data_IF_164678326421
#
_entry.id   IF_164678326421
#
_cell.length_a   1.000
_cell.length_b   1.000
_cell.length_c   1.000
_cell.angle_alpha   90.00
_cell.angle_beta   90.00
_cell.angle_gamma   90.00
#
_symmetry.space_group_name_H-M   'P 1'
#
loop_
_entity.id
_entity.type
_entity.pdbx_description
1 polymer ?
#
# COMPACT_ATOMS: atom_id res chain seq x y z
N UNK A 1 36.71 -61.69 55.29
CA UNK A 1 37.90 -62.95 54.69
C UNK A 1 38.04 -62.66 53.30
N UNK A 2 39.35 -62.21 53.21
CA UNK A 2 39.55 -62.13 51.88
C UNK A 2 39.84 -63.32 50.42
N UNK A 3 38.98 -63.34 49.74
CA UNK A 3 38.69 -64.16 49.05
C UNK A 3 40.20 -64.37 47.94
N UNK A 4 40.94 -65.10 47.94
CA UNK A 4 42.61 -65.03 47.18
C UNK A 4 42.30 -64.83 45.74
N UNK A 5 43.21 -63.66 45.02
CA UNK A 5 43.03 -63.54 43.66
C UNK A 5 43.78 -64.91 42.69
N UNK A 6 44.60 -65.80 43.68
CA UNK A 6 45.14 -66.91 43.18
C UNK A 6 44.12 -67.74 43.14
N UNK A 7 42.90 -67.85 43.94
CA UNK A 7 41.63 -69.14 43.25
C UNK A 7 41.42 -68.75 42.08
N UNK A 8 40.92 -67.14 42.07
CA UNK A 8 40.30 -66.65 40.66
C UNK A 8 41.13 -66.96 39.58
N UNK A 9 42.13 -67.11 39.48
CA UNK A 9 43.33 -67.71 38.47
C UNK A 9 43.06 -68.77 37.96
N UNK A 10 43.23 -69.77 39.35
CA UNK A 10 42.93 -71.48 38.93
C UNK A 10 42.04 -71.41 38.06
N UNK A 11 40.99 -71.04 38.61
CA UNK A 11 39.53 -71.29 37.48
C UNK A 11 39.32 -70.88 36.12
N UNK A 12 40.09 -69.80 36.02
CA UNK A 12 40.37 -69.05 34.51
C UNK A 12 40.97 -70.14 33.40
N UNK A 13 42.01 -71.46 34.07
CA UNK A 13 43.11 -71.88 33.05
C UNK A 13 42.13 -72.96 32.77
N UNK A 14 41.09 -73.51 33.21
CA UNK A 14 40.44 -74.53 32.63
C UNK A 14 39.21 -74.45 31.66
N UNK A 15 39.13 -73.11 31.65
CA UNK A 15 37.80 -72.89 30.55
C UNK A 15 38.68 -72.56 28.75
N UNK A 16 38.47 -73.62 28.26
CA UNK A 16 38.70 -73.61 26.85
C UNK A 16 38.44 -72.32 26.14
N UNK A 17 39.22 -71.86 25.42
CA UNK A 17 39.15 -70.52 24.68
C UNK A 17 38.56 -69.48 25.15
N UNK A 18 39.31 -68.88 26.48
CA UNK A 18 39.96 -68.17 27.29
C UNK A 18 39.91 -66.62 26.31
N UNK A 19 40.69 -66.73 25.65
CA UNK A 19 41.55 -66.26 25.19
C UNK A 19 40.64 -65.25 23.76
N UNK A 20 40.17 -66.73 23.00
CA UNK A 20 39.10 -66.60 21.72
C UNK A 20 37.52 -65.37 22.42
N UNK A 21 37.48 -65.99 24.05
CA UNK A 21 35.90 -65.28 24.65
C UNK A 21 36.48 -64.32 24.63
N UNK A 22 38.12 -63.56 25.20
CA UNK A 22 37.99 -61.90 25.25
C UNK A 22 38.40 -61.13 24.11
N UNK A 23 39.07 -62.23 23.20
CA UNK A 23 39.13 -61.53 22.05
C UNK A 23 38.02 -60.94 21.28
N UNK A 24 37.00 -61.94 21.33
CA UNK A 24 35.69 -61.80 20.61
C UNK A 24 34.27 -60.59 21.82
N UNK A 25 34.65 -61.01 22.94
CA UNK A 25 34.02 -59.82 23.91
C UNK A 25 34.61 -58.63 23.38
N UNK A 26 36.07 -58.01 23.22
CA UNK A 26 36.96 -56.76 22.54
C UNK A 26 36.59 -56.25 21.32
N UNK A 27 36.03 -57.61 20.48
CA UNK A 27 35.90 -56.83 19.09
C UNK A 27 33.94 -56.75 19.06
N UNK A 28 33.28 -57.74 19.76
CA UNK A 28 32.16 -57.17 19.80
C UNK A 28 32.09 -55.34 20.68
N UNK A 29 32.38 -55.41 21.50
CA UNK A 29 33.01 -54.08 22.62
C UNK A 29 33.21 -52.93 21.37
N UNK A 30 34.56 -53.67 20.73
CA UNK A 30 34.73 -52.39 19.06
C UNK A 30 34.28 -52.17 18.18
N UNK A 31 33.52 -53.30 17.93
CA UNK A 31 32.07 -53.17 16.89
C UNK A 31 30.89 -52.75 17.75
N UNK A 32 30.43 -52.84 18.44
CA UNK A 32 29.22 -52.32 19.18
C UNK A 32 29.86 -50.58 19.62
N UNK A 33 30.49 -50.37 20.32
CA UNK A 33 31.53 -49.06 20.06
C UNK A 33 31.50 -48.21 18.96
N UNK A 34 31.87 -48.91 17.96
CA UNK A 34 32.07 -48.24 16.38
C UNK A 34 30.71 -47.86 15.82
N UNK A 35 30.01 -48.72 16.19
CA UNK A 35 28.74 -48.93 15.45
C UNK A 35 27.60 -47.79 16.13
N UNK A 36 27.63 -47.70 17.78
CA UNK A 36 27.08 -46.26 18.26
C UNK A 36 27.87 -45.25 17.89
N UNK A 37 29.07 -44.73 17.51
CA UNK A 37 29.76 -43.84 16.89
C UNK A 37 29.64 -43.28 15.42
N UNK A 38 29.53 -44.42 15.18
CA UNK A 38 28.90 -44.75 13.56
C UNK A 38 26.77 -43.65 13.48
N UNK A 39 26.32 -44.69 14.52
CA UNK A 39 25.05 -44.15 14.32
C UNK A 39 24.98 -42.47 14.80
N UNK A 40 25.45 -42.31 15.98
CA UNK A 40 25.61 -40.98 16.76
C UNK A 40 26.00 -39.60 15.35
N UNK A 41 27.08 -40.01 14.53
CA UNK A 41 28.07 -39.27 13.39
C UNK A 41 26.57 -39.28 12.70
N UNK A 42 26.23 -40.25 11.60
CA UNK A 42 25.08 -40.77 11.06
C UNK A 42 23.74 -39.33 11.65
N UNK A 43 23.27 -39.47 12.67
CA UNK A 43 22.21 -38.95 13.47
C UNK A 43 22.80 -37.09 12.99
N UNK A 44 24.14 -36.70 13.73
CA UNK A 44 24.44 -35.48 13.70
C UNK A 44 24.91 -35.09 12.46
N UNK A 45 24.86 -35.78 11.21
CA UNK A 45 25.17 -35.29 10.06
C UNK A 45 23.81 -35.20 9.11
N UNK A 46 22.77 -35.88 9.51
CA UNK A 46 21.33 -35.88 9.21
C UNK A 46 20.51 -34.67 10.13
N UNK A 47 20.50 -34.84 11.00
CA UNK A 47 20.29 -33.54 11.59
C UNK A 47 20.96 -31.85 10.59
N UNK A 48 22.57 -32.52 10.70
CA UNK A 48 23.53 -30.71 9.88
C UNK A 48 22.33 -30.53 8.52
N UNK A 49 22.41 -31.64 7.94
CA UNK A 49 21.74 -31.66 6.39
C UNK A 49 19.89 -31.24 7.12
N UNK A 50 19.04 -31.79 7.71
CA UNK A 50 17.81 -31.16 8.02
C UNK A 50 18.32 -30.23 8.55
N UNK A 51 18.50 -29.62 8.59
CA UNK A 51 18.97 -27.78 9.29
C UNK A 51 19.17 -27.01 8.07
N UNK A 52 20.44 -27.54 7.30
CA UNK A 52 20.84 -26.81 5.96
C UNK A 52 19.58 -26.99 4.73
N UNK A 53 18.71 -28.30 4.85
CA UNK A 53 17.27 -28.37 3.79
C UNK A 53 16.26 -26.91 4.34
N UNK A 54 16.06 -27.17 5.78
CA UNK A 54 15.38 -26.25 6.22
C UNK A 54 15.65 -24.76 5.71
N UNK A 55 16.98 -23.97 6.51
CA UNK A 55 17.33 -22.94 6.04
C UNK A 55 17.18 -22.79 4.25
N UNK A 56 17.97 -23.73 3.17
CA UNK A 56 17.14 -23.73 2.03
C UNK A 56 16.06 -23.28 1.84
N UNK A 57 14.94 -23.98 2.10
CA UNK A 57 13.48 -23.50 2.24
C UNK A 57 13.06 -22.52 2.56
N UNK A 58 13.79 -22.08 3.84
CA UNK A 58 13.30 -20.92 4.18
C UNK A 58 13.93 -19.48 3.18
N UNK A 59 15.25 -19.09 2.79
CA UNK A 59 15.67 -18.45 1.79
C UNK A 59 15.01 -18.64 0.47
N UNK A 60 14.32 -19.81 -0.20
CA UNK A 60 13.35 -20.19 -1.33
C UNK A 60 11.95 -19.53 -1.41
N UNK A 61 11.32 -19.62 0.57
CA UNK A 61 9.91 -19.61 0.82
C UNK A 61 10.36 -17.82 0.47
N UNK A 62 11.63 -17.18 1.54
CA UNK A 62 11.63 -15.77 1.41
C UNK A 62 11.22 -14.79 -0.01
N UNK A 63 12.10 -15.45 -1.03
CA UNK A 63 12.29 -14.77 -2.37
C UNK A 63 11.17 -14.96 -3.20
N UNK A 64 10.33 -16.15 -2.81
CA UNK A 64 8.82 -16.29 -3.41
C UNK A 64 8.17 -15.28 -2.58
N UNK A 65 7.63 -15.43 -1.42
CA UNK A 65 6.88 -14.32 -1.10
C UNK A 65 7.50 -12.71 -1.01
N UNK A 66 8.78 -12.15 -1.32
CA UNK A 66 9.06 -10.93 -1.42
C UNK A 66 8.64 -10.76 -3.11
N UNK A 67 8.71 -11.90 -4.08
CA UNK A 67 8.56 -11.46 -5.37
C UNK A 67 7.07 -11.70 -5.43
N UNK A 68 6.02 -12.42 -4.88
CA UNK A 68 4.83 -12.23 -4.72
C UNK A 68 4.55 -10.97 -4.42
N UNK A 69 5.10 -10.29 -3.35
CA UNK A 69 4.60 -9.10 -2.37
C UNK A 69 4.62 -7.79 -3.50
N UNK A 70 6.40 -7.88 -3.96
CA UNK A 70 6.75 -6.99 -5.32
C UNK A 70 5.39 -7.14 -6.60
N UNK A 71 5.24 -8.18 -7.23
CA UNK A 71 4.33 -8.21 -8.08
C UNK A 71 2.95 -7.49 -7.55
N UNK A 72 2.36 -7.48 -6.33
CA UNK A 72 1.22 -7.17 -5.88
C UNK A 72 1.06 -5.48 -5.81
N UNK A 73 2.28 -4.94 -5.44
CA UNK A 73 2.63 -3.59 -5.24
C UNK A 73 2.97 -2.98 -6.63
N UNK A 74 3.56 -3.66 -7.45
CA UNK A 74 3.66 -3.25 -9.08
C UNK A 74 2.04 -3.25 -9.48
N UNK A 75 1.42 -3.97 -9.32
CA UNK A 75 0.02 -4.09 -9.83
C UNK A 75 -0.24 -2.94 -8.95
N UNK A 76 -0.35 -2.59 -8.12
CA UNK A 76 -1.19 -1.19 -7.24
C UNK A 76 -0.55 0.00 -8.04
N UNK A 77 0.53 0.21 -7.92
CA UNK A 77 1.52 1.23 -8.71
C UNK A 77 1.06 1.16 -10.16
N UNK A 78 0.59 0.76 -10.73
CA UNK A 78 0.20 0.84 -12.24
C UNK A 78 -1.51 1.18 -12.27
N UNK A 79 -2.27 0.46 -10.99
CA UNK A 79 -3.47 1.14 -11.16
C UNK A 79 -3.95 2.40 -10.24
N UNK A 80 -2.94 2.82 -10.12
CA UNK A 80 -2.99 4.18 -9.51
C UNK A 80 -2.03 5.10 -10.35
N UNK A 81 -1.44 4.55 -11.17
CA UNK A 81 -1.56 5.48 -12.54
C UNK A 81 -2.31 5.69 -13.16
N UNK A 82 -2.66 4.70 -13.57
CA UNK A 82 -4.09 4.81 -14.43
C UNK A 82 -5.24 5.35 -14.04
N UNK A 83 -5.53 5.30 -12.67
CA UNK A 83 -6.53 6.00 -11.81
C UNK A 83 -6.41 7.36 -11.61
N UNK A 84 -5.30 7.67 -11.42
CA UNK A 84 -4.69 9.69 -11.33
C UNK A 84 -4.84 10.11 -13.17
N UNK A 85 -3.97 9.21 -14.47
CA UNK A 85 -4.11 9.96 -15.56
C UNK A 85 -6.08 10.21 -15.70
N UNK A 86 -6.55 9.28 -15.32
CA UNK A 86 -7.77 9.17 -15.72
C UNK A 86 -9.01 10.51 -14.92
N UNK A 87 -8.20 10.58 -13.53
CA UNK A 87 -8.87 11.72 -13.09
C UNK A 87 -8.46 12.82 -13.19
N UNK A 88 -6.89 13.26 -13.25
CA UNK A 88 -6.47 14.33 -14.66
C UNK A 88 -7.38 14.54 -15.48
N UNK A 89 -7.70 13.85 -16.55
CA UNK A 89 -7.73 13.81 -17.78
C UNK A 89 -9.58 14.29 -17.60
N UNK A 90 -10.40 13.67 -16.72
CA UNK A 90 -11.62 14.02 -16.63
C UNK A 90 -11.59 15.33 -16.18
N UNK A 91 -10.98 15.70 -15.16
CA UNK A 91 -10.39 17.55 -14.69
C UNK A 91 -10.57 18.35 -15.62
N UNK A 92 -9.82 18.14 -16.49
CA UNK A 92 -9.12 18.94 -17.54
C UNK A 92 -10.67 19.07 -18.55
N UNK A 93 -11.38 18.05 -18.96
CA UNK A 93 -12.71 18.05 -19.82
C UNK A 93 -13.54 18.49 -18.73
N UNK A 94 -14.16 18.44 -17.47
CA UNK A 94 -14.92 19.19 -16.73
C UNK A 94 -14.46 20.66 -16.92
N UNK A 95 -13.38 21.35 -16.44
CA UNK A 95 -12.94 22.78 -16.75
C UNK A 95 -12.74 23.43 -17.86
N UNK A 96 -12.97 22.83 -19.11
CA UNK A 96 -13.35 22.46 -20.50
C UNK A 96 -14.58 23.25 -20.63
N UNK A 97 -15.62 22.30 -20.27
CA UNK A 97 -16.94 22.50 -20.19
C UNK A 97 -17.52 23.13 -19.81
N UNK A 98 -16.91 23.69 -18.83
CA UNK A 98 -17.60 24.66 -17.28
C UNK A 98 -16.88 26.05 -17.76
N UNK A 99 -15.44 25.82 -18.95
CA UNK A 99 -15.11 27.39 -19.74
C UNK A 99 -15.97 27.37 -20.74
N UNK A 100 -16.29 26.46 -21.60
CA UNK A 100 -17.40 26.88 -23.01
C UNK A 100 -18.82 27.33 -22.19
N UNK A 101 -18.91 26.88 -20.93
CA UNK A 101 -20.69 27.87 -20.54
C UNK A 101 -20.17 29.45 -20.08
N UNK A 102 -18.97 29.94 -19.87
CA UNK A 102 -18.60 31.08 -19.68
C UNK A 102 -18.48 32.20 -21.06
N UNK A 103 -18.23 31.72 -21.95
CA UNK A 103 -17.44 32.41 -23.28
C UNK A 103 -19.46 32.20 -23.79
N UNK A 104 -19.82 31.24 -23.89
CA UNK A 104 -21.55 31.06 -24.53
C UNK A 104 -22.11 32.26 -23.43
N UNK A 105 -22.37 32.58 -22.47
CA UNK A 105 -23.25 33.41 -21.77
C UNK A 105 -22.74 35.20 -21.79
N UNK A 106 -21.55 34.96 -22.37
CA UNK A 106 -20.51 36.74 -22.47
C UNK A 106 -21.56 36.96 -24.19
N UNK A 107 -21.25 36.04 -24.95
CA UNK A 107 -21.98 36.23 -26.57
C UNK A 107 -23.57 35.97 -26.79
N UNK A 108 -24.25 35.48 -25.59
CA UNK A 108 -25.82 35.59 -25.78
C UNK A 108 -26.61 37.12 -25.17
N UNK A 109 -25.46 37.93 -25.02
CA UNK A 109 -25.67 39.45 -24.89
C UNK A 109 -26.05 40.28 -26.05
N UNK A 110 -25.76 39.52 -27.00
CA UNK A 110 -25.74 40.42 -28.58
C UNK A 110 -26.89 39.81 -29.63
N UNK A 111 -27.55 39.14 -28.68
CA UNK A 111 -28.77 38.48 -29.74
C UNK A 111 -30.06 38.72 -30.12
N UNK A 112 -30.31 39.40 -31.47
CA UNK A 112 -31.74 39.84 -31.58
C UNK A 112 -32.97 39.90 -31.02
N UNK A 113 -33.63 40.67 -30.37
CA UNK A 113 -34.96 40.47 -29.33
C UNK A 113 -35.98 39.58 -30.25
N UNK A 114 -35.93 39.68 -31.50
CA UNK A 114 -37.23 39.20 -32.40
C UNK A 114 -36.85 37.43 -32.56
N UNK A 115 -35.66 36.96 -32.54
CA UNK A 115 -35.01 35.41 -32.16
C UNK A 115 -35.36 34.89 -31.17
N UNK A 116 -34.87 36.04 -29.86
CA UNK A 116 -34.39 35.46 -28.27
C UNK A 116 -35.34 34.40 -28.17
N UNK A 117 -36.62 33.67 -28.45
CA UNK A 117 -37.46 32.76 -28.02
C UNK A 117 -37.25 32.03 -28.70
N UNK A 118 -36.95 31.82 -29.77
CA UNK A 118 -35.98 30.85 -30.26
C UNK A 118 -35.04 30.07 -29.88
N UNK A 119 -33.98 30.89 -30.11
CA UNK A 119 -32.85 30.62 -29.82
C UNK A 119 -32.90 30.19 -27.76
N UNK A 120 -33.12 31.12 -26.60
CA UNK A 120 -33.52 30.51 -25.46
C UNK A 120 -34.04 28.92 -25.79
N UNK A 121 -34.75 28.74 -26.59
CA UNK A 121 -35.43 26.78 -26.26
C UNK A 121 -34.20 26.34 -26.99
N UNK A 122 -33.73 26.56 -27.71
CA UNK A 122 -32.43 25.88 -29.01
C UNK A 122 -31.30 25.82 -27.21
N UNK A 123 -30.76 27.13 -27.06
CA UNK A 123 -29.88 26.96 -26.00
C UNK A 123 -30.40 26.38 -24.38
N UNK A 124 -31.73 26.26 -24.03
CA UNK A 124 -31.99 25.57 -23.25
C UNK A 124 -31.95 23.88 -23.47
N UNK A 125 -32.26 23.64 -24.67
CA UNK A 125 -32.26 21.52 -25.15
C UNK A 125 -30.72 21.46 -24.49
N UNK A 126 -30.26 22.60 -24.76
CA UNK A 126 -28.42 22.27 -25.21
C UNK A 126 -27.92 21.98 -23.78
N UNK A 127 -27.89 22.90 -22.54
CA UNK A 127 -27.73 22.94 -21.53
C UNK A 127 -28.64 21.91 -20.55
N UNK A 128 -30.03 21.19 -20.98
CA UNK A 128 -30.78 20.25 -20.23
C UNK A 128 -29.52 18.64 -20.68
N UNK A 129 -29.34 18.88 -22.20
CA UNK A 129 -28.37 17.46 -22.64
C UNK A 129 -27.13 17.86 -22.00
N UNK A 130 -26.38 18.97 -21.90
CA UNK A 130 -24.79 18.97 -21.76
C UNK A 130 -25.11 18.84 -20.03
N UNK A 131 -25.62 19.15 -19.30
CA UNK A 131 -25.77 19.03 -17.68
C UNK A 131 -26.09 17.32 -17.42
N UNK A 132 -27.13 16.43 -18.09
CA UNK A 132 -27.59 14.80 -18.12
C UNK A 132 -26.00 14.78 -18.05
N UNK A 133 -25.20 15.12 -19.60
CA UNK A 133 -23.73 14.34 -20.06
C UNK A 133 -22.82 14.70 -18.72
N UNK A 134 -22.77 15.81 -18.40
CA UNK A 134 -22.00 16.25 -17.27
C UNK A 134 -21.94 15.66 -16.19
N UNK A 135 -23.20 14.91 -15.68
CA UNK A 135 -23.98 14.16 -14.37
C UNK A 135 -22.93 13.07 -14.42
N UNK A 136 -23.01 12.50 -15.63
CA UNK A 136 -22.27 11.35 -15.82
C UNK A 136 -21.03 11.41 -15.51
N UNK A 137 -20.23 12.71 -16.12
CA UNK A 137 -18.74 12.30 -16.25
C UNK A 137 -18.60 13.17 -14.57
N UNK A 138 -19.73 13.82 -13.65
CA UNK A 138 -18.89 13.84 -12.87
C UNK A 138 -19.10 13.02 -11.80
N UNK A 139 -20.26 11.74 -11.79
CA UNK A 139 -20.04 10.59 -11.13
C UNK A 139 -18.59 9.80 -11.86
N UNK A 140 -18.68 9.82 -12.46
CA UNK A 140 -17.29 8.98 -13.08
C UNK A 140 -15.63 9.87 -12.42
N UNK A 141 -15.92 10.85 -12.61
CA UNK A 141 -14.64 11.80 -11.67
C UNK A 141 -14.95 11.14 -10.32
N UNK A 142 -15.88 11.31 -9.71
CA UNK A 142 -16.02 10.78 -8.05
C UNK A 142 -15.69 9.50 -7.71
N UNK A 143 -16.06 8.43 -8.39
CA UNK A 143 -15.42 7.60 -8.46
C UNK A 143 -14.10 7.34 -8.50
N UNK A 144 -13.35 7.58 -9.74
CA UNK A 144 -12.01 7.66 -9.74
C UNK A 144 -11.22 8.20 -8.41
N UNK A 145 -11.72 9.76 -8.13
CA UNK A 145 -11.31 10.14 -6.75
C UNK A 145 -11.27 9.12 -5.84
N UNK A 146 -12.66 8.51 -5.44
CA UNK A 146 -13.11 7.45 -4.23
C UNK A 146 -11.59 6.20 -4.91
N UNK A 147 -11.44 5.59 -5.50
CA UNK A 147 -10.44 4.60 -5.58
C UNK A 147 -9.09 4.93 -5.86
N UNK A 148 -8.61 6.31 -5.72
CA UNK A 148 -7.59 6.83 -5.34
C UNK A 148 -7.30 7.09 -4.01
N UNK A 149 -8.34 7.38 -3.43
CA UNK A 149 -8.66 7.44 -2.07
C UNK A 149 -8.23 6.27 -1.21
N UNK A 150 -8.70 5.13 -1.69
CA UNK A 150 -8.39 3.88 -0.99
C UNK A 150 -7.31 3.22 -1.44
N UNK A 151 -6.36 3.94 -2.51
CA UNK A 151 -5.20 3.03 -3.10
C UNK A 151 -4.17 3.93 -2.06
N UNK A 152 -4.17 5.09 -1.33
CA UNK A 152 -3.19 6.07 -0.73
C UNK A 152 -2.94 5.51 0.73
N UNK A 153 -2.06 5.57 1.31
CA UNK A 153 -1.73 5.90 2.87
C UNK A 153 -1.63 6.70 3.55
N UNK A 154 -2.36 6.95 4.16
CA UNK A 154 -2.78 8.70 5.54
C UNK A 154 -1.32 8.43 5.79
N UNK A 155 -1.05 7.46 6.52
CA UNK A 155 0.12 7.61 7.14
C UNK A 155 1.53 8.16 6.00
N UNK A 156 1.26 8.25 5.24
CA UNK A 156 2.87 8.23 4.52
C UNK A 156 2.43 10.34 4.03
N UNK A 157 4.02 10.94 3.65
CA UNK A 157 3.18 12.30 4.20
C UNK A 157 3.03 12.26 2.25
N UNK A 158 3.82 12.02 1.26
CA UNK A 158 3.32 12.49 -0.54
C UNK A 158 2.03 11.76 -0.59
N UNK A 159 1.70 10.87 -0.07
CA UNK A 159 -0.22 10.31 -0.47
C UNK A 159 -0.51 11.03 0.68
N UNK A 160 -0.61 12.05 1.61
CA UNK A 160 -1.44 12.49 2.26
C UNK A 160 -1.33 14.29 1.56
N UNK A 161 -0.08 14.22 1.24
CA UNK A 161 0.06 15.60 0.62
C UNK A 161 -0.97 15.70 -1.11
N UNK A 162 -1.11 14.92 -1.54
CA UNK A 162 -1.35 14.04 -2.76
C UNK A 162 -3.45 13.91 -2.87
N UNK A 163 -3.56 13.52 -1.50
CA UNK A 163 -4.77 13.49 -0.87
C UNK A 163 -5.56 14.95 -0.34
N UNK A 164 -4.77 16.14 -0.17
CA UNK A 164 -5.24 16.59 0.55
C UNK A 164 -5.51 17.48 -0.95
N UNK A 165 -4.08 17.71 -2.34
CA UNK A 165 -4.20 18.07 -3.09
C UNK A 165 -5.38 17.85 -4.22
N UNK A 166 -6.00 16.66 -4.32
CA UNK A 166 -7.25 16.09 -4.44
C UNK A 166 -8.13 16.66 -4.09
N UNK A 167 -8.56 16.89 -3.01
CA UNK A 167 -9.67 17.52 -2.26
C UNK A 167 -9.64 19.29 -2.61
N UNK A 168 -8.68 19.81 -2.83
CA UNK A 168 -8.67 21.47 -3.36
C UNK A 168 -9.29 21.53 -4.72
N UNK A 169 -8.65 20.14 -5.71
CA UNK A 169 -9.20 20.59 -7.34
C UNK A 169 -10.52 20.16 -6.99
N UNK A 170 -11.24 19.44 -6.30
CA UNK A 170 -12.57 18.88 -6.16
C UNK A 170 -12.94 20.18 -5.44
N UNK A 171 -12.72 20.92 -4.67
CA UNK A 171 -13.40 21.86 -4.36
C UNK A 171 -13.56 23.02 -4.88
N UNK A 172 -12.51 23.54 -5.68
CA UNK A 172 -12.08 24.53 -6.63
C UNK A 172 -13.05 23.93 -8.00
N UNK A 173 -13.32 22.87 -8.09
CA UNK A 173 -14.28 22.38 -9.55
C UNK A 173 -15.45 23.04 -8.36
N UNK A 174 -16.23 22.24 -7.80
CA UNK A 174 -17.75 22.51 -7.29
C UNK A 174 -17.38 24.28 -7.18
N UNK A 175 -16.55 25.16 -6.75
CA UNK A 175 -16.89 26.34 -6.38
C UNK A 175 -16.94 26.91 -8.31
N UNK A 176 -16.27 26.45 -8.89
CA UNK A 176 -16.01 27.08 -10.22
C UNK A 176 -17.72 27.02 -11.06
N UNK A 177 -18.36 25.50 -10.66
CA UNK A 177 -20.19 25.10 -11.03
C UNK A 177 -20.50 26.24 -10.26
N UNK A 178 -20.70 26.48 -9.09
CA UNK A 178 -21.49 27.29 -8.10
C UNK A 178 -21.24 28.62 -8.59
N UNK A 179 -20.25 29.18 -9.23
CA UNK A 179 -19.62 30.67 -9.36
C UNK A 179 -20.37 31.03 -10.59
N UNK A 180 -20.44 30.05 -11.82
CA UNK A 180 -21.39 30.00 -12.89
C UNK A 180 -22.52 29.54 -12.95
N UNK A 181 -23.38 29.36 -12.72
CA UNK A 181 -24.50 29.06 -11.93
C UNK A 181 -25.04 30.46 -11.25
N UNK A 182 -24.43 31.48 -10.48
CA UNK A 182 -24.78 32.71 -10.14
C UNK A 182 -24.20 33.78 -11.15
N UNK A 183 -23.89 33.34 -12.21
CA UNK A 183 -23.19 34.42 -13.03
C UNK A 183 -21.88 35.18 -12.67
N UNK A 184 -20.85 34.76 -11.33
CA UNK A 184 -19.91 34.92 -10.54
C UNK A 184 -18.58 35.15 -11.85
N UNK A 185 -17.84 35.50 -12.31
CA UNK A 185 -16.79 35.91 -13.09
C UNK A 185 -15.84 35.60 -12.62
N UNK A 186 -15.24 34.24 -11.73
CA UNK A 186 -14.10 33.98 -11.21
C UNK A 186 -13.22 32.40 -12.26
N UNK A 187 -13.99 31.98 -13.07
CA UNK A 187 -14.00 30.62 -13.90
C UNK A 187 -12.51 31.32 -14.19
N UNK A 188 -12.23 32.18 -14.84
CA UNK A 188 -10.66 32.17 -15.17
C UNK A 188 -9.37 31.55 -14.21
N UNK A 189 -10.01 32.31 -13.14
CA UNK A 189 -8.75 32.40 -11.94
C UNK A 189 -8.61 30.59 -11.53
N UNK A 190 -9.94 30.64 -10.97
CA UNK A 190 -10.25 29.23 -10.44
C UNK A 190 -10.04 27.60 -11.89
N UNK A 191 -10.05 28.21 -13.01
CA UNK A 191 -8.97 26.87 -13.96
C UNK A 191 -8.02 27.18 -13.76
N UNK A 192 -7.21 27.99 -13.87
CA UNK A 192 -5.63 28.11 -13.96
C UNK A 192 -5.07 27.52 -12.02
N UNK A 193 -6.33 27.72 -11.00
CA UNK A 193 -5.84 27.41 -9.27
C UNK A 193 -6.29 25.38 -9.48
N UNK A 194 -6.94 25.34 -10.61
CA UNK A 194 -7.19 23.88 -10.85
C UNK A 194 -5.84 23.30 -11.26
N UNK A 195 -5.39 23.70 -12.58
CA UNK A 195 -4.67 23.26 -13.32
C UNK A 195 -3.08 23.41 -12.51
N UNK A 196 -3.06 24.26 -11.80
CA UNK A 196 -1.69 23.67 -10.75
C UNK A 196 -2.03 23.05 -9.68
N UNK A 197 -2.68 22.79 -9.53
CA UNK A 197 -3.38 21.36 -8.41
C UNK A 197 -2.96 20.39 -9.44
N UNK A 198 -3.16 20.04 -10.20
CA UNK A 198 -3.16 18.76 -11.17
C UNK A 198 -1.67 18.93 -11.00
N UNK A 199 -0.86 19.53 -12.22
CA UNK A 199 0.62 19.54 -11.91
C UNK A 199 1.00 19.02 -10.89
N UNK A 200 1.00 19.18 -9.19
CA UNK A 200 1.07 19.23 -7.70
C UNK A 200 0.51 17.70 -7.84
N UNK A 201 -0.83 17.65 -7.92
CA UNK A 201 -0.99 15.63 -7.71
C UNK A 201 -0.05 14.92 -8.65
N UNK A 202 0.50 15.45 -10.16
CA UNK A 202 1.14 14.87 -11.00
C UNK A 202 2.60 14.20 -10.63
N UNK A 203 3.28 15.43 -9.58
CA UNK A 203 4.16 15.47 -8.78
C UNK A 203 4.23 14.50 -7.69
N UNK A 204 3.59 14.36 -6.70
CA UNK A 204 3.32 13.89 -5.55
C UNK A 204 2.83 11.83 -6.16
N UNK A 205 2.39 12.21 -7.29
CA UNK A 205 2.12 10.85 -7.63
C UNK A 205 3.08 9.96 -8.08
N UNK A 206 3.83 10.75 -8.81
CA UNK A 206 5.47 10.52 -9.00
C UNK A 206 6.86 10.20 -8.19
N UNK A 207 6.36 11.20 -7.40
CA UNK A 207 7.27 10.92 -5.64
C UNK A 207 7.26 9.66 -4.86
N UNK A 208 5.17 9.01 -5.42
CA UNK A 208 5.04 8.08 -4.60
C UNK A 208 5.74 6.78 -5.17
N UNK A 209 5.42 6.69 -6.12
CA UNK A 209 5.81 5.63 -7.13
C UNK A 209 7.51 5.61 -7.12
N UNK A 210 7.97 6.42 -7.24
CA UNK A 210 9.61 6.61 -7.02
C UNK A 210 10.31 5.86 -5.70
N UNK A 211 9.14 6.54 -4.51
CA UNK A 211 9.47 5.98 -3.34
C UNK A 211 9.10 4.52 -3.21
N UNK A 212 8.03 3.64 -3.75
CA UNK A 212 7.42 2.52 -3.40
C UNK A 212 8.36 1.47 -4.56
N UNK A 213 8.86 1.87 -5.85
CA UNK A 213 9.74 1.55 -6.57
C UNK A 213 11.31 1.00 -5.98
N UNK A 214 11.63 1.88 -4.55
CA UNK A 214 12.76 1.71 -3.86
C UNK A 214 12.32 0.82 -2.66
N UNK A 215 11.50 0.59 -2.32
CA UNK A 215 10.73 0.21 -1.47
C UNK A 215 11.04 -1.86 -2.21
N UNK A 216 10.18 -1.56 -3.19
CA UNK A 216 10.27 -3.09 -4.08
C UNK A 216 11.59 -3.61 -4.07
N UNK A 217 12.46 -2.86 -4.70
CA UNK A 217 13.96 -3.21 -4.88
C UNK A 217 14.96 -3.81 -3.79
N UNK A 218 14.79 -2.89 -2.79
CA UNK A 218 14.69 -3.11 -1.47
C UNK A 218 15.17 -4.63 -0.82
N UNK A 219 13.13 -4.80 -1.26
CA UNK A 219 12.41 -5.87 -0.25
C UNK A 219 12.81 -7.48 -1.05
N UNK A 220 12.95 -7.04 -2.57
CA UNK A 220 13.33 -8.18 -3.53
C UNK A 220 15.15 -8.14 -2.94
N UNK A 221 16.27 -7.01 -3.04
CA UNK A 221 17.66 -7.57 -2.61
C UNK A 221 17.39 -8.27 -1.24
N UNK A 222 16.98 -8.26 -0.47
CA UNK A 222 17.36 -8.49 1.12
C UNK A 222 15.75 -9.24 1.46
N UNK A 223 15.41 -10.36 0.88
CA UNK A 223 14.28 -11.02 1.33
C UNK A 223 14.12 -11.85 2.73
N UNK A 224 15.12 -11.97 3.38
CA UNK A 224 15.10 -12.49 4.44
C UNK A 224 14.42 -11.42 5.53
N UNK A 225 14.90 -10.44 5.88
CA UNK A 225 14.64 -8.97 6.65
C UNK A 225 13.42 -8.43 6.16
N UNK A 226 12.66 -8.78 5.06
CA UNK A 226 11.22 -8.49 4.90
C UNK A 226 10.60 -9.29 5.42
N UNK A 227 10.87 -10.63 5.30
CA UNK A 227 10.01 -12.01 6.23
C UNK A 227 10.08 -11.50 7.68
N UNK A 228 11.41 -11.30 8.29
CA UNK A 228 11.62 -11.02 9.61
C UNK A 228 10.76 -9.62 9.73
N UNK A 229 10.76 -8.36 9.21
CA UNK A 229 9.49 -7.22 9.56
C UNK A 229 8.37 -7.91 9.59
N UNK A 230 7.77 -8.92 8.26
CA UNK A 230 6.44 -9.26 8.76
C UNK A 230 6.24 -10.41 9.79
N UNK A 231 6.74 -11.26 10.10
CA UNK A 231 7.00 -11.76 11.37
C UNK A 231 6.76 -11.41 12.55
N UNK A 232 8.00 -10.29 13.15
CA UNK A 232 8.11 -9.72 13.93
C UNK A 232 6.70 -8.14 14.78
N UNK A 233 6.04 -7.45 13.21
CA UNK A 233 4.97 -7.09 13.62
C UNK A 233 3.99 -7.83 13.90
N UNK A 234 3.23 -7.69 15.22
CA UNK A 234 2.21 -8.33 15.83
C UNK A 234 1.18 -7.81 14.64
N UNK A 235 0.28 -8.50 14.59
CA UNK A 235 -0.75 -8.85 14.12
C UNK A 235 -1.67 -7.71 14.22
N UNK A 236 -2.40 -6.81 14.12
CA UNK A 236 -2.33 -5.24 14.26
C UNK A 236 -2.99 -5.21 15.38
N UNK A 237 -2.92 -4.52 17.01
CA UNK A 237 -3.32 -4.63 17.83
C UNK A 237 -4.30 -3.30 17.65
N UNK A 238 -6.18 -3.72 16.88
CA UNK A 238 -6.82 -2.47 16.51
C UNK A 238 -6.99 -1.48 17.40
N UNK A 239 -6.66 -1.70 18.50
CA UNK A 239 -6.90 -0.63 19.84
C UNK A 239 -5.74 0.88 19.60
N UNK A 240 -4.60 0.06 18.79
CA UNK A 240 -3.41 0.79 19.11
C UNK A 240 -3.99 1.29 17.71
N UNK A 241 -4.28 1.42 16.41
CA UNK A 241 -4.61 2.32 15.07
C UNK A 241 -5.67 2.96 15.45
N UNK A 242 -6.53 2.49 16.59
CA UNK A 242 -8.08 3.32 16.79
C UNK A 242 -7.45 4.90 17.79
N UNK A 243 -6.62 4.25 18.44
CA UNK A 243 -6.43 5.24 19.20
C UNK A 243 -5.11 6.31 18.58
N UNK A 244 -4.50 6.16 17.44
CA UNK A 244 -3.95 6.86 16.69
C UNK A 244 -4.60 7.62 15.54
N UNK A 245 -5.69 6.93 15.36
CA UNK A 245 -6.47 7.54 14.00
C UNK A 245 -7.41 8.71 14.82
N UNK A 246 -7.93 8.33 16.51
CA UNK A 246 -8.55 9.44 16.93
C UNK A 246 -7.64 10.59 17.61
N UNK A 247 -6.44 10.52 18.10
CA UNK A 247 -5.52 11.55 18.12
C UNK A 247 -5.20 12.73 16.97
N UNK A 248 -5.15 11.76 15.83
CA UNK A 248 -5.06 12.65 14.66
C UNK A 248 -6.07 13.03 14.15
N UNK A 249 -7.70 12.71 14.35
CA UNK A 249 -8.84 13.13 13.95
C UNK A 249 -8.82 14.52 15.16
N UNK A 250 -8.53 14.24 16.30
CA UNK A 250 -8.52 16.09 17.02
C UNK A 250 -7.33 17.33 16.62
N UNK A 251 -6.63 16.55 15.43
CA UNK A 251 -6.17 17.56 14.84
C UNK A 251 -6.25 18.25 13.98
N UNK A 252 -7.35 17.43 12.96
CA UNK A 252 -7.88 18.12 11.69
C UNK A 252 -9.45 18.16 12.70
N UNK A 253 -9.48 19.34 13.53
CA UNK A 253 -10.67 20.00 13.55
C UNK A 253 -10.64 21.35 12.36
N UNK A 254 -11.53 21.57 11.50
CA UNK A 254 -11.95 22.38 10.78
C UNK A 254 -11.92 24.02 11.50
N UNK A 255 -11.17 24.97 11.81
CA UNK A 255 -10.94 25.95 12.10
C UNK A 255 -12.46 26.31 11.92
N UNK A 256 -13.80 26.62 12.69
CA UNK A 256 -14.80 27.28 12.68
C UNK A 256 -14.40 28.90 12.49
N UNK A 257 -15.31 28.60 11.12
CA UNK A 257 -15.13 30.21 11.07
C UNK A 257 -16.41 31.18 11.83
N UNK A 258 -15.74 31.53 12.55
CA UNK A 258 -16.43 32.44 13.56
C UNK A 258 -17.09 33.35 12.93
N UNK A 259 -18.22 33.11 12.36
CA UNK A 259 -19.18 34.08 12.05
C UNK A 259 -19.84 35.36 12.71
N UNK A 260 -18.48 35.99 12.62
CA UNK A 260 -19.04 37.64 13.32
C UNK A 260 -20.47 38.18 12.72
N UNK A 261 -21.48 38.10 13.39
CA UNK A 261 -22.70 38.47 13.13
C UNK A 261 -22.98 39.82 14.09
N UNK A 262 -22.18 40.85 12.86
CA UNK A 262 -22.15 41.92 13.10
C UNK A 262 -23.86 42.95 12.87
N UNK A 263 -24.60 42.76 14.08
CA UNK A 263 -25.78 43.18 13.87
C UNK A 263 -25.62 45.13 14.50
N UNK A 264 -25.89 45.76 12.97
CA UNK A 264 -26.30 46.61 13.30
C UNK A 264 -26.08 48.06 14.88
N UNK A 265 -25.75 48.58 14.89
CA UNK A 265 -25.08 50.51 15.11
C UNK A 265 -25.28 51.31 13.94
N UNK A 266 -26.88 51.90 13.03
CA UNK A 266 -27.01 52.85 12.80
C UNK A 266 -27.28 54.00 14.02
N UNK A 267 -27.01 55.21 12.95
CA UNK A 267 -26.52 56.91 14.00
C UNK A 267 -28.38 56.92 14.37
#
# INVERSE_FOLDING_TARGET
>A
MIANLTDAWSSLKNVPNIVGIFVAGMTAVAGATGALFGVVITALVSLRNTRKTLDGQRVTAARSASTFIGDKRQKWIDDLRDDMALFIANTHELVAIWLMFVIEQEDDNTVNPMDAARVAREHLKAHIKLNRDNTERDAAHQQVLTRIRFRLNPLETEHLELLKTLYRVGHALETMVNGIARREILATKLSSDIYQDLDKCAAYTTAIFKGEWNRIAREVAEPEKLLESIIAKPLLNVGALAAELQKRRLSIRPTSVASKSRRGQTP
#
